data_IF_405865504417
#
_entry.id   IF_405865504417
#
_cell.length_a   1.000
_cell.length_b   1.000
_cell.length_c   1.000
_cell.angle_alpha   90.00
_cell.angle_beta   90.00
_cell.angle_gamma   90.00
#
_symmetry.space_group_name_H-M   'P 1'
#
loop_
_entity.id
_entity.type
_entity.pdbx_description
1 polymer ?
#
# COMPACT_ATOMS: atom_id res chain seq x y z
N UNK A 1 -15.50 4.22 15.15
CA UNK A 1 -14.23 4.07 14.23
C UNK A 1 -13.50 5.69 13.68
N UNK A 2 -12.44 5.96 14.46
CA UNK A 2 -12.23 7.50 14.51
C UNK A 2 -11.08 7.21 12.95
N UNK A 3 -11.86 8.44 11.85
CA UNK A 3 -11.50 8.32 10.61
C UNK A 3 -10.11 9.23 10.75
N UNK A 4 -8.27 8.87 10.87
CA UNK A 4 -8.04 9.91 11.02
C UNK A 4 -7.89 10.71 9.15
N UNK A 5 -7.77 12.40 9.46
CA UNK A 5 -7.89 12.69 8.33
C UNK A 5 -6.54 12.58 7.45
N UNK A 6 -6.57 11.75 6.09
CA UNK A 6 -5.86 11.77 5.08
C UNK A 6 -5.06 12.63 4.80
N UNK A 7 -3.58 12.78 5.22
CA UNK A 7 -2.73 13.95 4.84
C UNK A 7 -2.47 13.56 3.25
N UNK A 8 -3.24 14.99 2.52
CA UNK A 8 -2.30 14.82 1.24
C UNK A 8 -1.14 15.83 0.95
N UNK A 9 0.04 15.11 0.35
CA UNK A 9 1.28 16.26 0.14
C UNK A 9 1.68 15.97 -1.20
N UNK A 10 1.23 17.19 -1.92
CA UNK A 10 1.57 17.78 -3.16
C UNK A 10 3.62 17.38 -2.90
N UNK A 11 4.06 16.71 -3.92
CA UNK A 11 5.86 16.68 -3.90
C UNK A 11 5.77 17.50 -5.55
N UNK A 12 6.67 18.05 -5.45
CA UNK A 12 7.40 18.27 -6.90
C UNK A 12 8.74 18.14 -6.78
N UNK A 13 8.99 16.82 -7.29
CA UNK A 13 10.32 16.41 -7.47
C UNK A 13 11.28 16.35 -8.45
N UNK A 14 12.26 16.65 -8.95
CA UNK A 14 13.09 16.00 -10.05
C UNK A 14 13.62 14.54 -9.75
N UNK A 15 14.32 14.22 -11.25
CA UNK A 15 14.33 12.96 -11.61
C UNK A 15 15.31 12.41 -10.40
N UNK A 16 16.16 12.58 -10.34
CA UNK A 16 16.94 12.12 -9.19
C UNK A 16 16.14 11.90 -7.77
N UNK A 17 15.85 13.03 -7.70
CA UNK A 17 14.94 12.87 -6.05
C UNK A 17 13.63 11.82 -6.29
N UNK A 18 13.42 11.73 -7.24
CA UNK A 18 12.21 10.63 -7.35
C UNK A 18 12.90 8.75 -6.76
N UNK A 19 14.57 8.51 -7.81
CA UNK A 19 15.23 7.65 -7.63
C UNK A 19 15.71 7.63 -5.83
N UNK A 20 16.00 8.80 -5.44
CA UNK A 20 16.54 8.99 -4.58
C UNK A 20 15.11 8.23 -3.36
N UNK A 21 14.34 8.68 -3.10
CA UNK A 21 13.23 8.65 -2.64
C UNK A 21 12.72 7.18 -2.92
N UNK A 22 12.56 6.65 -3.72
CA UNK A 22 12.22 4.65 -4.40
C UNK A 22 13.86 4.12 -3.84
N UNK A 23 14.74 5.17 -3.60
CA UNK A 23 15.44 3.75 -2.71
C UNK A 23 15.57 3.67 -1.09
N UNK A 24 15.09 5.03 -0.91
CA UNK A 24 14.82 4.87 0.42
C UNK A 24 13.64 4.25 0.93
N UNK A 25 12.48 4.23 0.45
CA UNK A 25 11.75 3.13 0.32
C UNK A 25 11.81 1.76 0.47
N UNK A 26 12.60 1.63 -0.90
CA UNK A 26 12.89 0.10 -0.60
C UNK A 26 13.99 -0.67 0.53
N UNK A 27 14.85 0.65 0.83
CA UNK A 27 15.63 0.42 2.33
C UNK A 27 14.22 0.31 3.73
N UNK A 28 13.24 0.53 3.49
CA UNK A 28 12.35 0.74 4.68
C UNK A 28 11.34 -0.56 4.59
N UNK A 29 11.54 -0.58 3.21
CA UNK A 29 10.00 -2.42 3.09
C UNK A 29 11.02 -3.57 2.97
N UNK A 30 12.59 -3.19 2.99
CA UNK A 30 13.44 -4.43 3.52
C UNK A 30 13.47 -4.78 4.76
N UNK A 31 13.57 -3.35 5.59
CA UNK A 31 13.31 -3.65 7.25
C UNK A 31 11.96 -4.21 7.78
N UNK A 32 10.86 -3.83 7.14
CA UNK A 32 9.69 -4.69 7.54
C UNK A 32 9.79 -6.20 7.33
N UNK A 33 10.26 -5.99 6.30
CA UNK A 33 10.68 -7.68 5.69
C UNK A 33 11.41 -8.51 6.87
N UNK A 34 12.78 -8.04 7.18
CA UNK A 34 13.64 -8.52 8.45
C UNK A 34 12.67 -8.75 9.87
N UNK A 35 11.40 -7.55 9.96
CA UNK A 35 10.89 -7.02 11.27
C UNK A 35 9.78 -8.68 11.21
N UNK A 36 8.97 -8.69 9.78
CA UNK A 36 8.32 -9.89 9.96
C UNK A 36 9.08 -11.24 9.67
N UNK A 37 10.79 -11.45 9.21
CA UNK A 37 11.11 -12.59 8.99
C UNK A 37 11.61 -12.89 11.21
N UNK A 38 11.64 -11.54 11.92
CA UNK A 38 12.04 -11.76 13.50
C UNK A 38 10.33 -12.34 14.13
N UNK A 39 9.10 -11.40 13.56
CA UNK A 39 8.26 -11.93 14.18
C UNK A 39 8.04 -13.79 13.97
N UNK A 40 8.04 -14.21 12.89
CA UNK A 40 7.64 -15.50 12.83
C UNK A 40 8.39 -16.36 13.21
N UNK A 41 9.52 -16.04 14.16
CA UNK A 41 10.84 -16.97 14.44
C UNK A 41 9.95 -16.90 16.39
N UNK A 42 9.22 -15.74 16.28
CA UNK A 42 8.32 -15.34 18.10
C UNK A 42 9.64 -13.89 18.60
N UNK A 43 9.86 -13.06 18.04
CA UNK A 43 10.49 -11.72 18.35
C UNK A 43 9.79 -10.83 17.84
N UNK A 44 10.07 -9.81 18.65
CA UNK A 44 9.02 -8.91 18.54
C UNK A 44 7.86 -8.40 19.47
N UNK A 45 7.48 -7.11 18.88
CA UNK A 45 5.74 -6.58 19.75
C UNK A 45 4.87 -7.05 18.60
N UNK A 46 4.73 -7.04 17.73
CA UNK A 46 3.59 -7.03 16.60
C UNK A 46 4.01 -8.36 16.01
N UNK A 47 2.88 -9.15 15.36
CA UNK A 47 2.98 -10.25 15.01
C UNK A 47 3.14 -10.03 13.32
N UNK A 48 3.96 -11.09 12.73
CA UNK A 48 4.15 -11.42 11.61
C UNK A 48 2.91 -11.01 10.15
N UNK A 49 1.55 -10.90 10.72
CA UNK A 49 0.96 -10.23 9.49
C UNK A 49 0.76 -8.79 9.70
N UNK A 50 0.73 -8.01 10.64
CA UNK A 50 1.06 -6.81 10.68
C UNK A 50 2.34 -5.86 9.97
N UNK A 51 3.39 -6.97 10.24
CA UNK A 51 4.34 -6.58 8.90
C UNK A 51 4.50 -6.89 7.94
N UNK A 52 3.68 -7.93 7.37
CA UNK A 52 3.52 -8.27 6.32
C UNK A 52 2.78 -7.30 5.22
N UNK A 53 1.94 -6.76 5.76
CA UNK A 53 1.00 -5.69 5.79
C UNK A 53 1.82 -4.49 5.33
N UNK A 54 2.82 -4.03 6.18
CA UNK A 54 3.42 -3.02 6.08
C UNK A 54 4.28 -3.09 4.49
N UNK A 55 5.01 -4.02 4.89
CA UNK A 55 5.78 -4.38 3.37
C UNK A 55 4.96 -4.37 2.40
N UNK A 56 3.74 -4.55 2.19
CA UNK A 56 2.62 -4.70 0.90
C UNK A 56 2.60 -3.41 1.07
N UNK A 57 2.17 -2.24 1.90
CA UNK A 57 1.84 -1.11 1.54
C UNK A 57 3.21 -0.52 1.44
N UNK A 58 4.28 -0.38 1.61
CA UNK A 58 5.48 -0.04 0.97
C UNK A 58 5.62 0.12 -0.78
N UNK A 59 5.58 -1.41 -0.54
CA UNK A 59 5.72 -1.65 -2.26
C UNK A 59 4.53 -1.39 -3.03
N UNK A 60 3.62 -0.84 -2.68
CA UNK A 60 2.73 -0.27 -3.52
C UNK A 60 3.10 1.57 -3.12
N UNK A 61 3.43 2.13 -2.64
CA UNK A 61 4.47 3.31 -2.35
C UNK A 61 5.49 3.30 -3.40
N UNK A 62 6.42 2.29 -3.63
CA UNK A 62 7.26 2.40 -4.46
C UNK A 62 7.08 2.68 -5.79
N UNK A 63 5.74 1.34 -6.19
CA UNK A 63 5.17 1.55 -7.47
C UNK A 63 4.41 2.84 -7.85
N UNK A 64 4.27 3.45 -7.10
CA UNK A 64 3.30 4.75 -7.42
C UNK A 64 4.44 5.81 -7.69
N UNK A 65 5.65 5.79 -6.85
CA UNK A 65 6.66 6.91 -6.66
C UNK A 65 7.25 6.65 -8.39
N UNK A 66 7.12 5.24 -8.53
CA UNK A 66 7.72 4.76 -10.26
C UNK A 66 7.10 5.19 -11.45
N UNK A 67 6.03 5.35 -10.88
CA UNK A 67 4.89 5.92 -11.80
C UNK A 67 4.85 7.57 -12.32
N UNK A 68 4.70 8.24 -10.87
CA UNK A 68 4.79 9.28 -11.06
C UNK A 68 6.26 9.69 -11.62
N UNK A 69 7.37 9.15 -11.03
CA UNK A 69 8.95 9.28 -11.86
C UNK A 69 8.73 9.14 -13.72
N UNK A 70 8.00 7.91 -14.35
CA UNK A 70 7.53 8.10 -15.98
C UNK A 70 6.68 9.37 -16.28
N UNK A 71 6.34 10.41 -15.32
CA UNK A 71 5.12 10.96 -16.04
C UNK A 71 4.15 10.86 -15.75
N UNK A 72 3.24 9.75 -15.13
CA UNK A 72 1.86 9.70 -14.62
C UNK A 72 1.29 11.02 -14.02
N UNK A 73 0.18 11.34 -14.14
CA UNK A 73 -0.49 12.25 -13.69
C UNK A 73 -0.71 11.87 -12.13
N UNK A 74 -0.61 12.59 -11.18
CA UNK A 74 -0.50 12.63 -9.53
C UNK A 74 -2.48 12.00 -9.12
N UNK A 75 -3.38 12.57 -10.45
CA UNK A 75 -4.60 12.59 -9.89
C UNK A 75 -5.13 11.34 -10.38
N UNK A 76 -4.59 10.60 -11.70
CA UNK A 76 -4.69 8.97 -12.41
C UNK A 76 -4.63 8.78 -11.74
N UNK A 77 -3.35 8.44 -10.68
CA UNK A 77 -2.56 7.66 -9.56
C UNK A 77 -3.72 7.19 -8.62
N UNK A 78 -3.76 8.32 -7.94
CA UNK A 78 -4.88 8.53 -6.88
C UNK A 78 -6.36 8.34 -7.35
N UNK A 79 -6.72 8.59 -8.34
CA UNK A 79 -8.43 8.13 -8.88
C UNK A 79 -8.34 6.83 -8.42
N UNK A 80 -7.02 5.80 -9.50
CA UNK A 80 -7.23 4.37 -9.70
C UNK A 80 -6.99 4.03 -7.99
N UNK A 81 -6.09 4.64 -7.21
CA UNK A 81 -6.13 3.93 -5.74
C UNK A 81 -7.48 4.03 -5.11
N UNK A 82 -8.31 4.88 -5.46
CA UNK A 82 -9.68 4.86 -4.87
C UNK A 82 -10.53 4.30 -5.32
N UNK A 83 -10.59 3.82 -6.61
CA UNK A 83 -10.95 3.02 -7.31
C UNK A 83 -10.98 1.37 -7.08
N UNK A 84 -9.42 0.79 -6.33
CA UNK A 84 -8.92 -0.38 -5.92
C UNK A 84 -9.42 -0.57 -4.69
N UNK A 85 -9.66 0.45 -3.83
CA UNK A 85 -9.78 0.75 -2.43
C UNK A 85 -11.44 1.02 -2.06
N UNK A 86 -12.27 1.28 -3.18
CA UNK A 86 -13.66 0.98 -3.21
C UNK A 86 -14.07 -0.12 -3.40
N UNK A 87 -13.27 -0.86 -4.93
CA UNK A 87 -13.47 -2.41 -5.07
C UNK A 87 -13.56 -3.25 -4.06
N UNK A 88 -12.44 -3.15 -3.20
CA UNK A 88 -11.98 -4.31 -1.91
C UNK A 88 -13.15 -4.14 -0.84
N UNK A 89 -13.80 -3.61 -1.06
CA UNK A 89 -15.25 -3.02 0.23
C UNK A 89 -15.89 -3.35 -0.19
N UNK A 90 -16.20 -4.51 -1.44
CA UNK A 90 -17.57 -4.05 -1.79
C UNK A 90 -17.47 -5.86 -1.32
N UNK A 91 -18.59 -6.43 -0.67
CA UNK A 91 -18.91 -7.60 -0.16
C UNK A 91 -19.46 -8.28 -1.58
N UNK A 92 -18.77 -9.55 -1.89
CA UNK A 92 -19.44 -10.23 -2.83
C UNK A 92 -20.99 -10.64 -2.57
N UNK A 93 -21.75 -10.10 -3.11
CA UNK A 93 -22.89 -10.22 -3.10
C UNK A 93 -23.39 -11.55 -3.56
N UNK A 94 -23.65 -12.23 -2.32
CA UNK A 94 -23.89 -14.10 -1.91
C UNK A 94 -24.88 -14.20 -3.15
N UNK A 95 -24.81 -15.14 -3.86
CA UNK A 95 -25.59 -15.45 -4.74
C UNK A 95 -26.41 -16.23 -3.87
N UNK A 96 -27.80 -15.63 -3.83
CA UNK A 96 -28.77 -16.00 -3.47
C UNK A 96 -29.42 -17.03 -4.20
N UNK A 97 -29.51 -18.22 -3.70
CA UNK A 97 -29.88 -19.26 -4.48
C UNK A 97 -31.11 -19.45 -4.01
N UNK A 98 -32.18 -18.93 -4.25
CA UNK A 98 -33.75 -19.37 -3.54
C UNK A 98 -33.73 -21.06 -3.64
N UNK A 99 -34.79 -21.59 -2.77
CA UNK A 99 -34.74 -22.79 -3.18
C UNK A 99 -36.19 -22.95 -4.07
N UNK A 100 -36.25 -23.51 -5.40
CA UNK A 100 -37.26 -24.38 -5.90
C UNK A 100 -38.01 -24.93 -5.30
N UNK A 101 -38.97 -25.48 -4.58
CA UNK A 101 -39.88 -26.55 -4.23
C UNK A 101 -40.80 -26.05 -3.30
#
# INVERSE_FOLDING_TARGET
MTTIPRKDIHLSLTGDQYDDLASALETHRNSFQDLASEASNGFGYLDTEYWTQRVTEVQHLIDTVHRLARGDSPEAVKQEAQDVANNEARPEAGTEVGPEA
#
